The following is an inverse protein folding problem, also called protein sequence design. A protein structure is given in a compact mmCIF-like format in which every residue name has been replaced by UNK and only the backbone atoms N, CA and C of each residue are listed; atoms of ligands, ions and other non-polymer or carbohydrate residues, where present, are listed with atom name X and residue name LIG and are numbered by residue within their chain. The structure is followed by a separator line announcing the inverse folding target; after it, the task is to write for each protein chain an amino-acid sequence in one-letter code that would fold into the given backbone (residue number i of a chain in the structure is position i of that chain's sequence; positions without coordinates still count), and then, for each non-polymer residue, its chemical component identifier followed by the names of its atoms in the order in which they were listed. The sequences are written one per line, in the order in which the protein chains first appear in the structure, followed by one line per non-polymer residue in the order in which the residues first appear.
data_IF_688624813460
#
_entry.id   IF_688624813460
#
_cell.length_a   1.000
_cell.length_b   1.000
_cell.length_c   1.000
_cell.angle_alpha   90.00
_cell.angle_beta   90.00
_cell.angle_gamma   90.00
#
_symmetry.space_group_name_H-M   'P 1'
#
loop_
_entity.id
_entity.type
_entity.pdbx_description
1 polymer ?
#
# COMPACT_ATOMS: atom_id res chain seq x y z
N UNK A 1 1.70 -30.56 10.33
CA UNK A 1 2.61 -29.80 11.49
C UNK A 1 2.61 -28.54 10.81
N UNK A 2 2.30 -27.42 11.70
CA UNK A 2 2.28 -25.82 11.21
C UNK A 2 3.51 -25.28 12.15
N UNK A 3 4.67 -25.38 11.25
CA UNK A 3 5.64 -24.94 11.66
C UNK A 3 5.43 -23.12 11.67
N UNK A 4 5.22 -22.73 13.09
CA UNK A 4 5.40 -21.56 13.16
C UNK A 4 6.58 -20.88 13.66
N UNK A 5 7.63 -20.25 12.34
CA UNK A 5 8.46 -19.56 12.49
C UNK A 5 8.38 -18.81 13.69
N UNK A 6 9.44 -18.39 13.76
CA UNK A 6 9.93 -17.77 15.02
C UNK A 6 9.92 -16.25 14.55
N UNK A 7 10.03 -15.36 15.26
CA UNK A 7 9.96 -13.71 14.95
C UNK A 7 11.29 -12.95 14.34
N UNK A 8 12.55 -14.17 15.04
CA UNK A 8 13.71 -13.76 14.52
C UNK A 8 13.82 -14.17 12.75
N UNK A 9 13.10 -15.57 12.67
CA UNK A 9 13.40 -16.24 11.65
C UNK A 9 12.40 -15.43 9.88
N UNK A 10 11.90 -15.39 10.57
CA UNK A 10 10.80 -14.43 9.59
C UNK A 10 11.34 -13.00 9.57
N UNK A 11 12.24 -12.28 10.30
CA UNK A 11 12.86 -10.87 10.09
C UNK A 11 14.64 -11.36 9.16
N UNK A 12 15.27 -12.25 9.53
CA UNK A 12 16.30 -13.01 9.10
C UNK A 12 15.55 -13.59 7.43
N UNK A 13 14.68 -13.70 7.17
CA UNK A 13 14.69 -14.51 5.85
C UNK A 13 14.42 -13.34 4.99
N UNK A 14 13.56 -11.76 5.35
CA UNK A 14 13.45 -10.71 4.79
C UNK A 14 14.89 -10.04 4.42
N UNK A 15 15.45 -9.73 5.61
CA UNK A 15 16.56 -9.15 5.12
C UNK A 15 17.65 -9.90 4.04
N UNK A 16 17.55 -10.72 4.27
CA UNK A 16 18.14 -11.78 3.09
C UNK A 16 17.49 -11.57 1.38
N UNK A 17 16.41 -11.36 1.57
CA UNK A 17 15.19 -11.12 0.24
C UNK A 17 15.63 -9.73 -0.28
N UNK A 18 15.56 -9.52 -1.90
CA UNK A 18 16.06 -8.41 -2.50
C UNK A 18 15.22 -7.29 -2.15
N UNK A 19 15.68 -6.05 -2.20
CA UNK A 19 14.43 -4.92 -2.16
C UNK A 19 14.09 -4.29 -2.95
N UNK A 20 12.95 -3.88 -2.43
CA UNK A 20 11.63 -3.80 -3.74
C UNK A 20 12.06 -2.41 -3.77
N UNK A 21 11.90 -1.54 -2.67
CA UNK A 21 11.50 0.14 -2.11
C UNK A 21 13.26 0.40 -1.24
N UNK A 22 13.60 1.35 -1.55
CA UNK A 22 14.36 2.12 -0.76
C UNK A 22 14.10 3.54 -0.53
N UNK A 23 13.77 4.18 0.61
CA UNK A 23 13.89 5.58 1.39
C UNK A 23 15.03 5.66 1.70
N UNK A 24 15.64 6.93 1.38
CA UNK A 24 17.70 7.41 1.82
C UNK A 24 16.89 8.77 2.20
N UNK A 25 16.77 9.25 3.24
CA UNK A 25 16.72 10.55 3.89
C UNK A 25 15.36 11.71 3.46
N UNK A 26 14.58 10.89 3.16
CA UNK A 26 13.39 11.52 2.17
C UNK A 26 12.88 12.98 3.54
N UNK A 27 12.69 13.87 2.65
CA UNK A 27 12.47 14.70 3.25
C UNK A 27 11.57 15.96 2.41
N UNK A 28 10.57 16.25 2.66
CA UNK A 28 9.19 17.14 2.03
C UNK A 28 8.43 17.83 3.17
N UNK A 29 8.24 19.38 2.65
CA UNK A 29 8.13 20.45 2.93
C UNK A 29 6.80 21.24 1.88
N UNK A 30 5.76 21.77 2.64
CA UNK A 30 4.93 22.75 2.05
C UNK A 30 5.07 23.90 3.01
N UNK A 31 5.59 24.97 2.35
CA UNK A 31 5.84 26.33 3.04
C UNK A 31 6.93 26.27 4.05
N UNK A 32 6.05 26.91 5.18
CA UNK A 32 6.89 26.52 6.58
C UNK A 32 6.89 24.95 7.18
N UNK A 33 5.71 24.38 6.74
CA UNK A 33 5.43 23.22 7.26
C UNK A 33 6.62 21.94 6.95
N UNK A 34 7.47 21.24 7.93
CA UNK A 34 8.32 20.52 7.65
C UNK A 34 7.61 18.79 7.59
N UNK A 35 7.11 18.58 6.71
CA UNK A 35 5.96 17.29 6.88
C UNK A 35 6.59 15.88 7.15
N UNK A 36 8.01 15.57 6.58
CA UNK A 36 9.07 14.39 6.40
C UNK A 36 10.41 15.09 6.94
N UNK A 37 11.04 14.65 7.79
CA UNK A 37 12.45 15.04 8.20
C UNK A 37 13.38 13.77 8.41
N UNK A 38 13.56 13.33 7.02
CA UNK A 38 14.67 12.21 7.43
C UNK A 38 14.45 11.04 6.95
N UNK A 39 13.33 10.46 6.41
CA UNK A 39 12.60 8.88 6.61
C UNK A 39 13.86 7.91 5.92
N UNK A 40 13.83 6.91 6.52
CA UNK A 40 15.11 6.36 5.70
C UNK A 40 14.59 5.06 6.08
N UNK A 41 13.97 3.77 5.09
CA UNK A 41 13.79 2.35 5.42
C UNK A 41 13.99 1.55 4.32
N UNK A 42 13.99 0.23 4.20
CA UNK A 42 14.06 -0.26 2.98
C UNK A 42 12.79 -1.47 3.10
N UNK A 43 12.12 -1.77 2.05
CA UNK A 43 11.16 -2.82 1.66
C UNK A 43 11.50 -4.20 0.66
N UNK A 44 11.40 -4.96 1.25
CA UNK A 44 11.69 -6.33 0.68
C UNK A 44 10.75 -7.06 0.01
N UNK A 45 11.17 -7.87 -0.69
CA UNK A 45 9.98 -8.53 -1.63
C UNK A 45 9.42 -9.60 -0.87
N UNK A 46 8.16 -8.87 -1.22
CA UNK A 46 6.98 -10.41 -0.48
C UNK A 46 6.87 -9.40 0.72
N UNK A 47 7.80 -8.31 1.50
CA UNK A 47 7.15 -8.01 2.61
C UNK A 47 6.15 -7.02 2.63
N UNK A 48 5.23 -7.06 3.82
CA UNK A 48 3.78 -6.28 4.16
C UNK A 48 4.24 -5.09 5.50
N UNK A 49 4.47 -4.08 4.66
CA UNK A 49 4.67 -2.89 5.46
C UNK A 49 4.12 -2.22 6.12
N UNK A 50 3.35 -1.81 7.36
CA UNK A 50 2.18 -1.13 7.95
C UNK A 50 2.95 0.59 8.70
N UNK A 51 2.32 1.17 8.16
CA UNK A 51 2.95 2.67 7.78
C UNK A 51 1.79 3.16 8.96
N UNK A 52 1.85 3.06 10.25
CA UNK A 52 1.30 3.83 11.54
C UNK A 52 1.93 4.88 11.65
N UNK A 53 0.89 5.63 12.41
CA UNK A 53 0.83 7.06 13.18
C UNK A 53 -0.13 8.06 13.20
N UNK A 54 -0.21 8.66 14.07
CA UNK A 54 -1.26 9.68 14.29
C UNK A 54 -1.52 10.30 12.76
N UNK A 55 -2.85 11.05 13.09
CA UNK A 55 -3.26 12.26 11.69
C UNK A 55 -2.00 12.91 11.61
N UNK A 56 -1.89 13.50 10.24
CA UNK A 56 -0.96 14.82 9.61
C UNK A 56 0.86 14.15 10.39
N UNK A 57 1.15 12.77 10.66
CA UNK A 57 2.28 12.60 10.69
C UNK A 57 3.20 12.27 9.50
N UNK A 58 2.58 12.15 8.43
CA UNK A 58 3.40 12.19 7.08
C UNK A 58 2.81 11.01 6.16
N UNK A 59 2.51 10.20 6.43
CA UNK A 59 2.01 8.85 5.82
C UNK A 59 1.79 8.79 4.68
N UNK A 60 0.55 9.68 4.27
CA UNK A 60 -0.15 10.05 2.90
C UNK A 60 0.94 10.62 1.74
N UNK A 61 1.69 11.43 2.52
CA UNK A 61 2.45 12.61 1.92
C UNK A 61 3.85 11.38 1.39
N UNK A 62 4.41 10.64 2.12
CA UNK A 62 5.61 10.09 1.96
C UNK A 62 4.86 8.73 0.93
N UNK A 63 3.50 8.15 0.65
CA UNK A 63 3.21 7.61 0.05
C UNK A 63 3.27 8.21 -1.72
N UNK A 64 2.43 9.46 -1.91
CA UNK A 64 2.72 10.39 -2.79
C UNK A 64 3.81 10.11 -2.90
N UNK A 65 4.95 10.15 -2.48
CA UNK A 65 6.82 10.89 -3.14
C UNK A 65 6.78 9.43 -3.43
N UNK A 66 6.64 8.11 -3.05
CA UNK A 66 6.54 6.69 -3.69
C UNK A 66 6.01 6.68 -4.82
N UNK A 67 4.91 7.01 -4.98
CA UNK A 67 4.06 7.18 -6.36
C UNK A 67 4.27 7.87 -7.33
N UNK A 68 5.25 9.21 -6.87
CA UNK A 68 5.62 10.75 -7.91
C UNK A 68 4.59 11.22 -8.04
N UNK A 69 3.42 11.58 -7.08
CA UNK A 69 2.22 12.25 -7.12
C UNK A 69 3.41 13.84 -6.32
N UNK A 70 3.85 13.43 -5.24
CA UNK A 70 4.53 14.63 -5.08
C UNK A 70 6.25 14.29 -4.70
N UNK A 71 6.81 15.33 -5.17
CA UNK A 71 7.72 15.75 -5.45
C UNK A 71 8.89 15.45 -3.79
N UNK A 72 10.06 14.61 -3.62
CA UNK A 72 10.79 15.10 -2.23
C UNK A 72 11.52 16.48 -2.75
N UNK A 73 11.76 16.82 -1.39
CA UNK A 73 13.24 18.11 -1.26
C UNK A 73 14.22 18.08 -1.34
N UNK A 74 14.38 16.51 -0.74
CA UNK A 74 15.51 16.22 -0.69
C UNK A 74 15.71 14.33 -0.08
N UNK A 75 16.79 13.44 -0.38
CA UNK A 75 17.10 12.59 -0.42
C UNK A 75 16.63 12.00 -1.30
N UNK A 76 16.82 10.27 -1.54
CA UNK A 76 16.45 9.70 -2.42
C UNK A 76 15.46 8.36 -2.36
N UNK A 77 14.85 8.05 -3.50
CA UNK A 77 13.69 7.01 -3.42
C UNK A 77 13.85 6.05 -4.56
N UNK A 78 14.42 4.57 -4.05
CA UNK A 78 14.92 3.24 -4.90
C UNK A 78 13.64 2.28 -5.36
N UNK A 79 13.18 2.12 -6.48
CA UNK A 79 12.38 0.94 -6.56
C UNK A 79 13.10 0.21 -7.55
N UNK A 80 13.19 -1.28 -7.10
CA UNK A 80 14.52 -2.75 -7.93
C UNK A 80 15.41 -1.77 -8.48
N UNK A 81 16.18 -0.88 -7.41
CA UNK A 81 17.49 -0.72 -7.81
C UNK A 81 17.49 0.36 -8.78
N UNK A 82 16.15 1.21 -9.36
CA UNK A 82 16.03 2.34 -9.93
C UNK A 82 15.89 3.76 -9.36
N UNK A 83 16.69 4.56 -9.41
CA UNK A 83 16.39 5.64 -8.45
C UNK A 83 15.26 6.55 -9.34
N UNK A 84 14.16 6.37 -8.79
CA UNK A 84 12.72 6.94 -9.39
C UNK A 84 12.65 8.86 -8.70
N UNK A 85 13.52 9.10 -8.00
CA UNK A 85 13.84 10.53 -7.99
C UNK A 85 14.60 11.14 -8.54
N UNK A 86 15.15 10.78 -9.94
CA UNK A 86 15.95 11.22 -10.47
C UNK A 86 15.39 12.22 -11.64
N UNK A 87 15.59 13.23 -11.82
CA UNK A 87 14.88 14.17 -12.78
C UNK A 87 14.61 14.12 -13.90
N UNK A 88 15.49 12.71 -14.45
CA UNK A 88 15.45 12.34 -16.05
C UNK A 88 14.99 11.15 -15.78
N UNK A 89 14.00 10.58 -14.62
CA UNK A 89 13.52 9.38 -14.81
C UNK A 89 11.98 9.66 -15.22
N UNK A 90 11.77 8.40 -16.29
CA UNK A 90 10.27 8.58 -17.19
C UNK A 90 9.54 8.03 -15.96
N UNK A 91 8.59 8.90 -15.60
CA UNK A 91 7.60 8.93 -14.09
C UNK A 91 6.23 8.20 -14.69
N UNK A 92 6.22 8.01 -15.76
CA UNK A 92 5.08 7.06 -15.93
C UNK A 92 5.47 5.49 -16.39
N UNK A 93 6.68 5.43 -16.84
CA UNK A 93 7.07 3.84 -16.90
C UNK A 93 7.52 3.45 -15.37
N UNK A 94 7.62 4.35 -14.60
CA UNK A 94 7.73 4.19 -13.03
C UNK A 94 6.05 3.63 -12.23
N UNK A 95 5.43 4.75 -12.54
CA UNK A 95 3.98 4.81 -11.80
C UNK A 95 3.46 3.09 -12.66
N UNK A 96 3.78 2.92 -14.17
CA UNK A 96 3.12 1.22 -14.29
C UNK A 96 4.05 0.57 -13.69
N UNK A 97 4.76 0.91 -12.84
CA UNK A 97 5.22 -0.46 -12.15
C UNK A 97 4.36 -1.02 -10.62
N UNK A 98 3.69 0.40 -10.40
CA UNK A 98 3.33 1.10 -8.76
C UNK A 98 1.98 0.67 -9.22
N UNK A 99 1.25 0.15 -8.21
CA UNK A 99 0.12 -0.40 -7.94
C UNK A 99 -0.33 0.50 -6.82
N UNK A 100 -1.37 1.23 -7.30
CA UNK A 100 -2.10 2.08 -5.58
C UNK A 100 -3.59 2.43 -6.09
N UNK A 101 -4.04 2.36 -4.50
CA UNK A 101 -5.18 2.32 -4.07
C UNK A 101 -5.49 3.53 -2.60
N UNK A 102 -6.26 4.45 -3.35
CA UNK A 102 -5.98 5.30 -2.60
C UNK A 102 -7.81 5.37 -1.36
N UNK A 103 -7.51 5.54 -0.59
CA UNK A 103 -8.71 6.24 0.42
C UNK A 103 -10.20 6.33 -0.32
N UNK A 104 -10.00 7.27 -1.06
CA UNK A 104 -11.51 7.25 -2.34
C UNK A 104 -10.69 6.38 -3.02
N UNK A 105 -12.05 5.98 -3.74
CA UNK A 105 -12.23 4.67 -4.70
C UNK A 105 -11.01 5.59 -5.58
N UNK A 106 -11.54 6.54 -5.95
CA UNK A 106 -10.84 7.20 -7.32
C UNK A 106 -11.23 6.24 -8.80
N UNK A 107 -12.72 5.53 -8.84
CA UNK A 107 -12.95 4.82 -10.03
C UNK A 107 -13.67 6.59 -11.07
N UNK A 108 -13.68 6.04 -12.60
CA UNK A 108 -13.62 6.84 -13.16
C UNK A 108 -15.47 6.27 -13.25
N UNK A 109 -15.90 7.40 -13.14
CA UNK A 109 -17.91 7.38 -13.08
C UNK A 109 -18.65 7.03 -14.47
N UNK A 110 -17.72 7.67 -15.61
CA UNK A 110 -18.13 7.46 -16.48
C UNK A 110 -17.82 5.95 -17.40
N UNK A 111 -16.89 5.20 -16.74
CA UNK A 111 -16.73 3.88 -17.17
C UNK A 111 -16.89 2.83 -16.21
N UNK A 112 -17.45 1.31 -17.07
CA UNK A 112 -17.95 0.06 -16.42
C UNK A 112 -16.66 0.01 -15.79
N UNK A 113 -17.24 -0.91 -14.89
CA UNK A 113 -15.99 -1.60 -13.83
C UNK A 113 -14.97 -2.04 -14.59
N UNK A 114 -15.74 -2.98 -15.67
CA UNK A 114 -14.36 -4.20 -16.87
C UNK A 114 -12.98 -2.76 -17.10
N UNK A 115 -14.29 -1.82 -17.87
CA UNK A 115 -13.04 -0.09 -18.43
C UNK A 115 -12.20 0.07 -16.99
N UNK A 116 -12.47 0.49 -15.94
CA UNK A 116 -12.04 1.03 -14.82
C UNK A 116 -10.43 -0.18 -14.60
N UNK A 117 -11.08 -1.37 -14.88
CA UNK A 117 -9.81 -2.21 -14.22
C UNK A 117 -8.65 -2.58 -15.61
N UNK A 118 -9.16 -2.78 -16.89
CA UNK A 118 -8.84 -2.78 -18.18
C UNK A 118 -7.87 -1.35 -18.53
N UNK A 119 -7.95 0.14 -18.35
CA UNK A 119 -7.63 0.63 -18.51
C UNK A 119 -6.41 1.33 -18.38
N UNK A 120 -5.39 0.78 -17.46
CA UNK A 120 -3.87 1.29 -17.76
C UNK A 120 -3.51 -0.29 -18.20
N UNK A 121 -3.77 -1.47 -18.37
CA UNK A 121 -3.05 -2.29 -18.89
C UNK A 121 -3.68 -2.53 -20.82
N UNK A 122 -4.01 -1.24 -20.69
CA UNK A 122 -4.55 -1.08 -22.01
C UNK A 122 -4.06 0.30 -22.66
N UNK A 123 -3.69 1.27 -21.91
CA UNK A 123 -3.43 2.89 -22.57
C UNK A 123 -1.77 2.84 -22.20
N UNK A 124 -1.31 2.09 -21.31
CA UNK A 124 -0.04 2.12 -20.72
C UNK A 124 0.60 1.12 -21.14
N UNK A 125 0.12 -0.13 -20.92
CA UNK A 125 0.62 -1.10 -21.21
C UNK A 125 0.59 -2.10 -22.62
N UNK A 126 -0.22 -1.54 -23.54
CA UNK A 126 -0.63 -1.30 -24.49
C UNK A 126 -1.40 -3.24 -24.95
N UNK A 127 -1.82 -3.52 -24.02
CA UNK A 127 -2.28 -4.96 -24.11
C UNK A 127 -3.20 -5.03 -25.05
N UNK A 128 -3.76 -5.68 -25.59
CA UNK A 128 -4.81 -6.72 -26.43
C UNK A 128 -6.22 -6.19 -25.48
N UNK A 129 -7.59 -6.08 -26.71
CA UNK A 129 -8.65 -5.76 -25.69
C UNK A 129 -8.68 -8.06 -25.08
N UNK A 130 -8.95 -8.12 -26.15
CA UNK A 130 -8.94 -9.39 -25.04
C UNK A 130 -8.14 -10.13 -24.33
N UNK A 131 -6.89 -10.25 -24.24
CA UNK A 131 -5.90 -10.19 -22.89
C UNK A 131 -6.31 -9.59 -21.94
N UNK A 132 -6.84 -8.35 -22.45
CA UNK A 132 -6.97 -7.03 -20.65
C UNK A 132 -8.19 -7.56 -20.46
N UNK A 133 -8.86 -8.40 -21.20
CA UNK A 133 -10.61 -8.21 -20.28
C UNK A 133 -10.44 -9.34 -19.89
N UNK A 134 -9.55 -10.41 -20.33
CA UNK A 134 -9.57 -12.09 -19.90
C UNK A 134 -8.99 -12.01 -18.44
N UNK A 135 -7.31 -11.44 -18.16
CA UNK A 135 -7.36 -10.58 -16.95
C UNK A 135 -8.01 -10.36 -16.16
N UNK A 136 -9.02 -9.10 -16.50
CA UNK A 136 -9.56 -8.33 -15.85
C UNK A 136 -11.34 -9.31 -15.53
N UNK A 137 -11.12 -10.35 -15.84
CA UNK A 137 -12.68 -11.06 -15.77
C UNK A 137 -11.73 -11.81 -14.40
N UNK A 138 -10.90 -12.61 -14.59
CA UNK A 138 -9.97 -13.31 -13.62
C UNK A 138 -9.42 -12.74 -12.34
N UNK A 139 -9.74 -11.40 -12.65
CA UNK A 139 -9.26 -10.54 -11.10
C UNK A 139 -10.76 -10.35 -10.25
N UNK A 140 -11.47 -9.57 -11.37
CA UNK A 140 -12.92 -10.05 -10.92
C UNK A 140 -13.64 -10.67 -10.35
N UNK A 141 -13.44 -11.82 -10.59
CA UNK A 141 -14.26 -13.38 -10.56
C UNK A 141 -12.91 -13.65 -8.87
N UNK A 142 -11.97 -13.23 -8.73
CA UNK A 142 -11.74 -13.69 -7.37
C UNK A 142 -11.95 -12.56 -6.12
N UNK A 143 -12.79 -11.48 -7.12
CA UNK A 143 -13.18 -10.87 -5.70
C UNK A 143 -14.53 -10.67 -5.75
N UNK A 144 -15.14 -11.87 -6.45
CA UNK A 144 -16.90 -11.44 -6.32
C UNK A 144 -17.17 -10.92 -6.87
N UNK A 145 -16.63 -10.34 -8.20
CA UNK A 145 -17.05 -8.76 -8.88
C UNK A 145 -17.67 -9.35 -10.26
N UNK A 146 -17.28 -10.89 -10.84
CA UNK A 146 -17.45 -10.98 -12.25
C UNK A 146 -18.80 -10.98 -12.67
N UNK A 147 -19.83 -10.61 -12.23
CA UNK A 147 -21.02 -10.42 -12.50
C UNK A 147 -21.30 -8.76 -12.69
N UNK A 148 -20.55 -8.20 -12.31
CA UNK A 148 -21.01 -6.65 -12.26
C UNK A 148 -19.97 -6.07 -12.81
N UNK A 149 -18.93 -6.76 -14.12
CA UNK A 149 -18.16 -6.49 -15.01
C UNK A 149 -18.67 -5.31 -15.88
N UNK A 150 -20.04 -5.46 -16.52
CA UNK A 150 -20.28 -4.34 -16.76
C UNK A 150 -21.51 -3.17 -16.23
N UNK A 151 -21.64 -3.18 -15.04
CA UNK A 151 -22.19 -2.69 -14.23
C UNK A 151 -21.11 -0.69 -13.54
N UNK A 152 -21.58 0.17 -13.49
CA UNK A 152 -20.90 1.19 -13.35
C UNK A 152 -20.75 1.80 -11.87
N UNK A 153 -19.69 2.79 -11.39
CA UNK A 153 -19.20 2.47 -9.62
C UNK A 153 -20.49 3.41 -9.57
N UNK A 154 -21.95 3.97 -9.30
CA UNK A 154 -22.48 4.80 -9.21
C UNK A 154 -23.55 3.23 -8.79
N UNK A 155 -23.68 2.62 -9.22
CA UNK A 155 -24.04 0.61 -8.88
C UNK A 155 -23.66 0.10 -8.04
N UNK A 156 -22.40 0.59 -7.74
CA UNK A 156 -22.05 -0.39 -6.43
C UNK A 156 -22.11 0.65 -5.10
N UNK A 157 -22.03 -0.53 -4.35
CA UNK A 157 -22.10 0.01 -2.54
C UNK A 157 -20.06 0.38 -2.57
N UNK A 158 -19.76 0.92 -1.55
CA UNK A 158 -18.72 1.50 -1.01
C UNK A 158 -17.47 0.05 -1.35
N UNK A 159 -17.58 -1.06 -0.58
CA UNK A 159 -17.13 -1.55 -0.35
C UNK A 159 -16.37 -2.75 -2.11
N UNK A 160 -17.73 -2.95 -2.61
CA UNK A 160 -17.80 -3.44 -3.83
C UNK A 160 -16.59 -2.49 -4.84
N UNK A 161 -16.94 -1.20 -4.78
CA UNK A 161 -16.28 -0.13 -5.25
C UNK A 161 -14.63 0.11 -4.93
N UNK A 162 -14.27 -0.51 -3.72
CA UNK A 162 -12.59 -0.40 -3.27
C UNK A 162 -12.22 -1.86 -3.88
N UNK A 163 -13.05 -2.77 -3.85
CA UNK A 163 -12.61 -3.89 -4.63
C UNK A 163 -12.46 -4.09 -5.84
N UNK A 164 -12.57 -2.95 -6.83
CA UNK A 164 -12.80 -2.80 -8.10
C UNK A 164 -11.69 -2.02 -7.73
N UNK A 165 -11.16 -1.34 -7.00
CA UNK A 165 -10.09 -0.01 -7.30
C UNK A 165 -8.88 -0.99 -6.86
N UNK A 166 -9.05 -2.18 -6.03
CA UNK A 166 -7.62 -3.39 -5.87
C UNK A 166 -7.56 -3.78 -6.88
N UNK A 167 -8.52 -4.48 -7.65
CA UNK A 167 -8.46 -5.39 -8.72
C UNK A 167 -7.76 -4.54 -9.77
N UNK A 168 -8.34 -3.47 -9.97
CA UNK A 168 -7.34 -2.05 -11.16
C UNK A 168 -5.93 -1.94 -10.81
N UNK A 169 -5.67 -1.74 -9.44
CA UNK A 169 -4.25 -1.79 -8.98
C UNK A 169 -3.44 -3.03 -9.05
N UNK A 170 -3.79 -4.22 -9.19
CA UNK A 170 -3.60 -5.54 -9.48
C UNK A 170 -3.74 -5.91 -10.91
N UNK A 171 -3.99 -4.82 -11.77
CA UNK A 171 -4.11 -5.66 -13.26
C UNK A 171 -2.66 -6.05 -14.13
N UNK A 172 -1.89 -4.99 -13.58
CA UNK A 172 -0.39 -5.29 -14.04
C UNK A 172 0.16 -5.93 -13.59
N UNK A 173 -0.01 -6.72 -12.52
CA UNK A 173 1.21 -7.22 -11.89
C UNK A 173 2.29 -6.36 -10.82
N UNK A 174 2.04 -4.93 -10.25
CA UNK A 174 2.72 -4.20 -9.74
C UNK A 174 3.69 -4.66 -8.96
N UNK A 175 5.15 -4.23 -9.14
CA UNK A 175 6.16 -4.46 -8.17
C UNK A 175 6.11 -4.36 -6.65
N UNK A 176 5.29 -3.70 -6.14
CA UNK A 176 4.81 -3.03 -5.18
C UNK A 176 3.48 -2.11 -5.10
N UNK A 177 2.36 -2.74 -3.84
CA UNK A 177 1.53 -2.35 -4.16
C UNK A 177 1.00 -1.14 -2.89
N UNK A 178 0.43 -0.13 -3.28
CA UNK A 178 0.54 1.25 -2.27
C UNK A 178 -1.15 0.95 -1.91
N UNK A 179 -1.30 0.99 -0.39
CA UNK A 179 -2.80 0.82 0.36
C UNK A 179 -2.97 2.02 1.15
N UNK A 180 -3.27 3.31 0.57
CA UNK A 180 -3.21 4.38 1.57
C UNK A 180 -5.04 4.18 1.87
N UNK A 181 -4.96 3.98 3.52
CA UNK A 181 -6.20 4.04 4.16
C UNK A 181 -7.67 3.52 3.84
N UNK A 182 -7.42 2.39 2.81
CA UNK A 182 -8.32 1.88 2.24
C UNK A 182 -9.32 1.48 2.77
N UNK A 183 -9.43 1.33 4.33
CA UNK A 183 -10.97 0.97 4.73
C UNK A 183 -11.49 2.27 5.60
N UNK A 184 -11.10 3.56 5.55
CA UNK A 184 -11.58 5.04 5.85
C UNK A 184 -12.93 4.99 5.78
N UNK A 185 -13.27 5.11 4.20
CA UNK A 185 -14.61 5.33 3.37
C UNK A 185 -15.34 4.16 3.51
N UNK A 186 -15.41 2.94 3.76
CA UNK A 186 -16.02 1.89 3.97
C UNK A 186 -17.12 2.37 5.41
N UNK A 187 -18.20 1.64 5.38
CA UNK A 187 -18.83 1.08 6.41
C UNK A 187 -18.41 0.19 7.00
N UNK A 188 -17.99 -0.05 8.26
CA UNK A 188 -17.64 -1.16 9.22
C UNK A 188 -17.80 -2.37 8.94
N UNK A 189 -19.26 -2.23 8.61
CA UNK A 189 -19.59 -4.13 8.23
C UNK A 189 -18.70 -4.57 7.19
N UNK A 190 -18.15 -3.66 6.19
CA UNK A 190 -17.36 -4.02 4.72
C UNK A 190 -16.09 -3.92 4.94
N UNK A 191 -15.53 -4.00 6.39
CA UNK A 191 -13.92 -3.47 6.41
C UNK A 191 -13.31 -4.81 6.36
N UNK A 192 -13.73 -6.10 7.31
CA UNK A 192 -13.77 -7.09 6.98
C UNK A 192 -13.23 -7.62 5.90
N UNK A 193 -14.22 -7.92 4.58
CA UNK A 193 -14.32 -8.16 3.22
C UNK A 193 -13.00 -7.51 2.49
N UNK A 194 -12.35 -6.52 2.86
CA UNK A 194 -11.28 -5.68 2.03
C UNK A 194 -10.11 -6.01 2.95
N UNK A 195 -10.38 -6.11 4.53
CA UNK A 195 -8.98 -6.68 4.97
C UNK A 195 -8.40 -8.20 4.12
N UNK A 196 -9.40 -9.06 4.26
CA UNK A 196 -9.37 -10.80 4.42
C UNK A 196 -8.70 -10.68 2.97
N UNK A 197 -9.42 -9.81 1.96
CA UNK A 197 -8.48 -9.96 0.12
C UNK A 197 -6.95 -8.78 0.29
N UNK A 198 -6.75 -8.23 1.39
CA UNK A 198 -5.50 -7.66 1.45
C UNK A 198 -4.31 -8.86 2.31
N UNK A 199 -5.08 -9.83 2.70
CA UNK A 199 -4.35 -11.04 3.66
C UNK A 199 -4.04 -11.79 2.38
N UNK A 200 -5.07 -12.17 1.78
CA UNK A 200 -5.09 -12.72 0.72
C UNK A 200 -3.63 -12.56 -0.48
N UNK A 201 -3.16 -11.12 -0.43
CA UNK A 201 -2.63 -10.88 -1.25
C UNK A 201 -1.24 -10.98 -0.75
N UNK A 202 -0.91 -10.67 0.67
CA UNK A 202 0.07 -11.54 1.10
C UNK A 202 0.15 -12.85 1.20
N UNK A 203 -0.58 -13.51 1.27
CA UNK A 203 0.06 -15.23 0.97
C UNK A 203 -0.06 -15.33 -0.33
N UNK A 204 -0.23 -14.29 -1.30
CA UNK A 204 0.30 -14.71 -2.76
C UNK A 204 1.51 -13.92 -2.97
N UNK A 205 2.05 -13.57 -2.27
CA UNK A 205 3.67 -13.02 -2.46
C UNK A 205 3.64 -11.29 -2.56
N UNK A 206 2.93 -11.02 -2.21
CA UNK A 206 2.57 -9.04 -3.18
C UNK A 206 3.18 -8.41 -2.42
N UNK A 207 4.42 -7.70 -2.76
CA UNK A 207 5.20 -6.64 -1.70
C UNK A 207 3.90 -5.43 -1.58
N UNK A 208 4.04 -5.25 -0.64
CA UNK A 208 2.46 -3.96 -0.07
C UNK A 208 2.95 -2.44 0.87
N UNK A 209 2.92 -1.86 0.82
CA UNK A 209 3.21 -0.77 1.67
C UNK A 209 1.88 -0.25 1.77
N UNK A 210 1.48 -0.51 2.91
CA UNK A 210 -0.04 -0.27 3.45
C UNK A 210 -0.10 1.04 4.85
N UNK A 211 -0.68 2.16 4.76
CA UNK A 211 -0.92 3.18 5.75
C UNK A 211 -2.22 2.58 6.12
N UNK A 212 -2.34 2.29 7.29
CA UNK A 212 -3.86 2.30 7.92
C UNK A 212 -4.43 2.18 9.44
N UNK A 213 -5.51 3.08 9.87
CA UNK A 213 -6.07 2.63 11.32
C UNK A 213 -6.20 1.82 11.61
N UNK A 214 -6.40 0.88 11.22
CA UNK A 214 -6.83 -0.91 11.35
C UNK A 214 -6.03 -1.50 12.51
N UNK A 215 -5.64 -1.13 13.56
CA UNK A 215 -4.43 -1.75 14.35
C UNK A 215 -4.47 -2.98 14.49
N UNK A 216 -5.64 -3.65 14.89
CA UNK A 216 -5.70 -5.33 14.82
C UNK A 216 -4.91 -5.70 13.51
N UNK A 217 -6.01 -5.68 12.33
CA UNK A 217 -5.13 -5.98 11.42
C UNK A 217 -3.67 -5.79 11.08
N UNK A 218 -2.78 -4.40 11.12
CA UNK A 218 -1.53 -4.11 10.97
C UNK A 218 -1.22 -5.09 12.02
N UNK A 219 -1.38 -5.32 13.03
CA UNK A 219 -0.84 -6.44 13.98
C UNK A 219 -0.69 -8.02 13.40
N UNK A 220 -1.94 -8.14 12.82
CA UNK A 220 -1.48 -9.86 12.24
C UNK A 220 -1.31 -9.79 10.80
N UNK A 221 -1.20 -9.04 10.45
CA UNK A 221 -1.40 -8.93 8.52
C UNK A 221 -0.01 -8.77 8.17
N UNK A 222 0.86 -7.39 8.96
CA UNK A 222 2.06 -6.76 8.82
C UNK A 222 3.17 -8.04 9.26
N UNK A 223 4.32 -7.88 8.50
CA UNK A 223 4.86 -7.95 8.84
C UNK A 223 6.24 -7.45 9.35
N UNK A 224 6.20 -6.46 9.34
CA UNK A 224 6.73 -5.09 9.54
C UNK A 224 6.25 -3.49 9.98
N UNK A 225 6.27 -3.35 10.83
CA UNK A 225 5.66 -1.43 11.40
C UNK A 225 6.60 -0.78 11.66
N UNK A 226 6.00 0.16 10.46
CA UNK A 226 6.99 2.17 10.48
C UNK A 226 5.73 2.57 10.92
N UNK A 227 6.14 2.94 12.28
CA UNK A 227 5.98 4.55 13.42
C UNK A 227 6.30 5.70 12.62
N UNK A 228 5.47 6.75 12.04
CA UNK A 228 6.02 7.55 11.89
C UNK A 228 5.09 8.93 13.02
N UNK A 229 5.69 9.75 13.44
CA UNK A 229 5.70 10.74 14.07
C UNK A 229 5.99 12.28 14.00
N UNK A 230 5.27 13.01 13.78
CA UNK A 230 6.25 14.45 13.89
C UNK A 230 7.13 14.27 12.28
N UNK A 231 7.07 13.50 11.09
CA UNK A 231 7.92 13.35 10.55
C UNK A 231 8.93 12.39 10.43
N UNK A 232 8.88 12.10 11.26
CA UNK A 232 10.46 10.78 11.52
C UNK A 232 9.39 9.69 11.96
N UNK A 233 10.62 8.77 11.69
CA UNK A 233 10.36 7.19 12.37
C UNK A 233 10.78 7.55 13.89
N UNK A 234 9.44 6.87 14.37
CA UNK A 234 9.91 7.18 15.77
C UNK A 234 10.19 4.92 16.71
N UNK A 235 9.46 4.08 15.76
CA UNK A 235 10.25 3.27 15.79
C UNK A 235 9.61 2.28 14.40
N UNK A 236 10.88 1.31 14.23
CA UNK A 236 11.00 0.38 13.05
C UNK A 236 10.99 -1.33 13.54
N UNK A 237 10.12 -1.95 13.43
CA UNK A 237 10.25 -3.29 13.83
C UNK A 237 9.19 -4.32 14.21
N UNK A 238 9.42 -5.48 14.10
CA UNK A 238 7.85 -6.47 14.21
C UNK A 238 6.90 -5.83 14.46
N UNK A 239 5.58 -6.60 14.36
CA UNK A 239 4.34 -5.84 15.30
C UNK A 239 3.94 -6.16 16.21
N UNK A 240 4.92 -7.29 17.00
CA UNK A 240 5.26 -7.13 19.02
C UNK A 240 6.54 -6.38 19.41
N UNK A 241 7.10 -6.53 18.79
CA UNK A 241 8.44 -5.45 19.57
C UNK A 241 7.86 -3.53 19.11
N UNK A 242 7.45 -3.50 18.01
CA UNK A 242 6.54 -2.01 17.89
C UNK A 242 5.29 -2.03 19.07
N UNK A 243 4.14 -2.76 18.50
CA UNK A 243 3.13 -2.70 19.03
C UNK A 243 2.96 -2.67 20.57
N UNK A 244 3.58 -4.17 21.11
CA UNK A 244 3.57 -4.94 22.65
C UNK A 244 4.40 -4.65 23.33
N UNK A 245 5.59 -4.64 22.83
CA UNK A 245 6.84 -4.50 23.54
C UNK A 245 7.50 -3.18 23.60
N UNK A 246 7.12 -2.49 22.80
CA UNK A 246 7.78 -0.89 22.82
C UNK A 246 8.42 -0.60 24.04
N UNK A 247 9.30 -0.38 24.46
CA UNK A 247 9.80 0.83 25.35
C UNK A 247 9.92 2.58 25.09
N UNK A 248 9.64 2.75 23.88
CA UNK A 248 9.45 4.22 23.95
C UNK A 248 8.13 4.72 24.38
N UNK A 249 7.69 5.31 25.47
CA UNK A 249 6.88 5.84 25.80
C UNK A 249 6.00 6.52 24.96
N UNK A 250 6.18 7.18 24.09
CA UNK A 250 5.27 8.06 23.41
C UNK A 250 4.46 6.91 22.21
N UNK A 251 5.09 5.40 21.78
CA UNK A 251 4.51 4.73 21.40
C UNK A 251 4.03 3.59 22.01
N UNK A 252 3.78 3.56 23.35
CA UNK A 252 3.34 2.94 24.13
C UNK A 252 2.04 4.16 24.69
N UNK A 253 2.40 5.13 24.60
CA UNK A 253 0.89 6.21 24.44
C UNK A 253 0.11 6.13 23.37
N UNK A 254 0.40 5.95 22.03
CA UNK A 254 0.22 5.89 21.05
C UNK A 254 -0.79 4.75 21.14
N UNK A 255 -0.32 3.40 21.08
CA UNK A 255 -1.06 2.31 21.34
C UNK A 255 -2.06 2.48 22.18
N UNK A 256 -1.80 2.40 23.33
CA UNK A 256 -3.08 2.71 24.24
C UNK A 256 -4.32 3.06 24.26
N UNK A 257 -4.74 3.89 23.02
CA UNK A 257 -5.69 4.33 22.78
C UNK A 257 -6.71 3.41 21.92
N UNK A 258 -5.75 2.36 21.46
CA UNK A 258 -6.11 1.37 20.61
C UNK A 258 -6.30 -0.29 21.00
N UNK A 259 -5.97 -0.04 22.57
CA UNK A 259 -6.18 -1.49 23.66
C UNK A 259 -7.59 -1.61 24.31
N UNK A 260 -8.38 -0.34 23.97
CA UNK A 260 -9.91 -0.50 25.33
C UNK A 260 -10.83 -0.88 24.34
#
# INVERSE_FOLDING_TARGET
MSMTATVSETRQAFDEAPVVLRLDNIRKSFGDAHVLNGISFDIHQHEVVALLGPSGSGKSTLMKCVNLLEQVDDGQIWLNGTDITDPRADQDAIRARIGVVFQQFNLFPHMSVIRNVTLAARKVHHWSKDRAEARALELLDRIGMRAKAGAYPDQLSGGQQQRVAIARALMTNPELLLLDEITSALDPMLVGEVLDMVSELKEQGTTILMATHEMSFAHDAADRIVLLRRGVIAENGTPREVMDESRNPETREFFSHFRS
#
